data_IF_629132823008
#
_entry.id   IF_629132823008
#
_cell.length_a   1.000
_cell.length_b   1.000
_cell.length_c   1.000
_cell.angle_alpha   90.00
_cell.angle_beta   90.00
_cell.angle_gamma   90.00
#
_symmetry.space_group_name_H-M   'P 1'
#
loop_
_entity.id
_entity.type
_entity.pdbx_description
1 polymer ?
#
# COMPACT_ATOMS: atom_id res chain seq x y z
N UNK A 1 -1.88 -13.83 12.89
CA UNK A 1 -2.13 -12.55 11.61
C UNK A 1 -3.84 -12.26 12.34
N UNK A 2 -3.72 -11.21 12.70
CA UNK A 2 -5.25 -10.46 12.81
C UNK A 2 -5.66 -9.07 12.36
N UNK A 3 -6.63 -8.78 11.40
CA UNK A 3 -6.94 -7.80 10.74
C UNK A 3 -8.72 -7.46 10.62
N UNK A 4 -8.78 -6.19 10.34
CA UNK A 4 -10.64 -5.39 10.13
C UNK A 4 -10.45 -5.13 9.18
N UNK A 5 -11.47 -5.09 8.56
CA UNK A 5 -11.33 -4.21 7.24
C UNK A 5 -13.09 -3.44 6.94
N UNK A 6 -13.44 -2.28 6.43
CA UNK A 6 -14.51 -1.70 6.74
C UNK A 6 -14.15 -0.62 5.87
N UNK A 7 -15.89 0.32 5.53
CA UNK A 7 -15.94 1.11 4.61
C UNK A 7 -16.20 2.26 5.92
N UNK A 8 -14.92 3.13 5.39
CA UNK A 8 -15.35 4.82 5.74
C UNK A 8 -16.41 5.54 5.53
N UNK A 9 -16.60 6.61 6.04
CA UNK A 9 -17.90 7.22 4.83
C UNK A 9 -16.93 7.80 3.87
N UNK A 10 -17.91 8.03 2.73
CA UNK A 10 -17.30 8.49 1.80
C UNK A 10 -17.20 7.50 0.80
N UNK A 11 -17.53 5.58 0.97
CA UNK A 11 -17.77 5.01 0.79
C UNK A 11 -15.37 4.52 0.17
N UNK A 12 -15.06 5.01 1.41
CA UNK A 12 -13.22 4.70 1.29
C UNK A 12 -13.44 3.31 2.02
N UNK A 13 -12.80 2.39 1.44
CA UNK A 13 -12.17 0.98 2.12
C UNK A 13 -11.08 0.99 3.05
N UNK A 14 -10.84 0.45 4.21
CA UNK A 14 -9.94 0.69 4.71
C UNK A 14 -9.88 -0.73 5.29
N UNK A 15 -8.48 -0.72 5.64
CA UNK A 15 -8.22 -1.96 6.57
C UNK A 15 -7.29 -1.71 7.56
N UNK A 16 -7.28 -2.48 8.86
CA UNK A 16 -5.84 -2.53 9.62
C UNK A 16 -5.65 -3.99 9.69
N UNK A 17 -4.53 -4.35 9.62
CA UNK A 17 -3.64 -5.51 10.02
C UNK A 17 -2.82 -5.49 10.81
N UNK A 18 -2.70 -6.50 11.67
CA UNK A 18 -1.64 -6.96 12.75
C UNK A 18 -0.70 -8.29 13.01
N UNK A 19 0.27 -8.01 12.93
CA UNK A 19 0.99 -9.33 13.09
C UNK A 19 2.27 -9.49 13.98
N UNK A 20 1.79 -10.19 14.81
CA UNK A 20 3.06 -10.72 15.96
C UNK A 20 3.88 -12.32 15.41
N UNK A 21 5.02 -11.48 15.77
CA UNK A 21 6.12 -12.68 15.55
C UNK A 21 6.43 -13.26 16.70
N UNK A 22 6.98 -14.36 16.32
CA UNK A 22 7.48 -14.99 17.40
C UNK A 22 8.61 -14.59 18.16
N UNK A 23 9.54 -13.39 17.91
CA UNK A 23 10.20 -12.78 18.46
C UNK A 23 9.84 -11.46 19.43
N UNK A 24 8.42 -11.71 19.40
CA UNK A 24 7.48 -10.71 19.96
C UNK A 24 7.28 -9.52 19.20
N UNK A 25 7.80 -9.31 18.30
CA UNK A 25 7.73 -8.03 17.20
C UNK A 25 6.06 -7.44 16.70
N UNK A 26 5.60 -6.64 17.18
CA UNK A 26 3.94 -6.40 16.75
C UNK A 26 4.73 -5.55 15.38
N UNK A 27 4.00 -6.37 13.95
CA UNK A 27 3.57 -5.28 12.45
C UNK A 27 2.43 -5.07 12.99
N UNK A 28 2.25 -3.53 12.22
CA UNK A 28 0.87 -2.93 12.11
C UNK A 28 0.93 -1.83 10.54
N UNK A 29 0.04 -3.00 9.91
CA UNK A 29 -0.49 -1.99 8.22
C UNK A 29 -1.72 -1.89 8.47
N UNK A 30 -1.66 -0.12 7.73
CA UNK A 30 -2.73 0.72 8.01
C UNK A 30 -3.05 0.62 6.15
N UNK A 31 -4.22 0.33 5.49
CA UNK A 31 -4.42 0.35 4.32
C UNK A 31 -5.95 1.29 4.08
N UNK A 32 -6.10 2.20 3.29
CA UNK A 32 -7.01 3.39 2.99
C UNK A 32 -7.10 2.79 1.33
N UNK A 33 -7.87 2.37 0.58
CA UNK A 33 -8.57 2.71 -0.66
C UNK A 33 -9.76 3.60 -0.84
N UNK A 34 -9.94 4.37 -2.16
CA UNK A 34 -11.31 4.50 -2.85
C UNK A 34 -11.73 4.79 -3.96
N UNK A 35 -12.36 3.73 -4.45
CA UNK A 35 -13.08 3.57 -6.27
C UNK A 35 -13.86 4.86 -6.19
N UNK A 36 -12.87 5.59 -7.37
CA UNK A 36 -13.81 6.57 -8.22
C UNK A 36 -14.11 6.08 -9.88
N UNK A 37 -15.22 5.74 -9.38
CA UNK A 37 -15.88 5.80 -11.28
C UNK A 37 -15.82 6.72 -12.14
N UNK A 38 -15.39 6.91 -12.89
CA UNK A 38 -15.17 8.42 -13.56
C UNK A 38 -16.57 8.31 -15.12
N UNK A 39 -16.93 6.93 -15.47
CA UNK A 39 -17.52 7.05 -16.85
C UNK A 39 -18.14 5.58 -16.48
N UNK A 40 -18.89 4.87 -17.36
CA UNK A 40 -18.75 3.26 -17.48
C UNK A 40 -17.38 2.59 -17.63
N UNK A 41 -16.65 2.57 -18.05
CA UNK A 41 -15.41 2.70 -18.76
C UNK A 41 -14.24 2.52 -17.90
N UNK A 42 -13.87 3.74 -16.70
CA UNK A 42 -12.95 4.44 -16.41
C UNK A 42 -12.75 4.30 -14.82
N UNK A 43 -11.93 3.68 -14.43
CA UNK A 43 -12.17 3.58 -12.91
C UNK A 43 -11.06 4.12 -12.31
N UNK A 44 -10.84 4.79 -11.22
CA UNK A 44 -9.67 5.31 -10.19
C UNK A 44 -8.99 4.79 -8.92
N UNK A 45 -8.94 4.22 -8.83
CA UNK A 45 -8.69 3.76 -7.40
C UNK A 45 -7.46 3.84 -6.68
N UNK A 46 -6.99 5.74 -5.71
CA UNK A 46 -5.79 5.63 -5.28
C UNK A 46 -5.90 4.68 -3.85
N UNK A 47 -4.92 4.43 -3.25
CA UNK A 47 -4.69 3.67 -2.39
C UNK A 47 -3.34 3.91 -1.56
N UNK A 48 -3.66 3.87 -0.40
CA UNK A 48 -2.42 4.70 0.70
C UNK A 48 -2.57 3.42 1.75
N UNK A 49 -0.86 3.14 2.03
CA UNK A 49 -0.95 2.44 3.02
C UNK A 49 0.42 3.29 4.13
N UNK A 50 0.17 2.52 5.00
CA UNK A 50 1.27 2.88 6.31
C UNK A 50 1.56 1.49 6.94
N UNK A 51 2.97 1.38 7.39
CA UNK A 51 3.56 0.24 7.97
C UNK A 51 4.00 0.90 9.42
N UNK A 52 3.71 -0.05 10.31
CA UNK A 52 4.54 0.44 11.89
C UNK A 52 5.01 -0.74 12.66
N UNK A 53 6.07 -0.58 13.27
CA UNK A 53 6.96 -1.56 14.13
C UNK A 53 6.58 -1.43 15.54
N UNK A 54 6.71 -2.31 16.31
CA UNK A 54 6.51 -1.97 17.59
C UNK A 54 8.28 -1.66 18.46
N UNK A 55 9.29 -2.64 17.89
CA UNK A 55 10.42 -2.34 18.10
C UNK A 55 11.34 -2.30 17.28
N UNK A 56 12.90 -2.13 17.57
CA UNK A 56 13.42 -2.46 16.79
C UNK A 56 14.23 -3.44 16.32
N UNK A 57 14.88 -3.77 15.36
CA UNK A 57 15.01 -5.40 15.01
C UNK A 57 16.24 -4.46 13.52
N UNK A 58 17.27 -4.91 14.38
CA UNK A 58 18.75 -4.39 13.51
C UNK A 58 18.83 -5.34 12.66
N UNK A 59 18.11 -6.68 12.71
CA UNK A 59 19.36 -7.54 11.84
C UNK A 59 18.16 -7.40 10.34
N UNK A 60 16.89 -7.15 10.39
CA UNK A 60 16.41 -7.04 9.01
C UNK A 60 16.00 -5.46 9.04
N UNK A 61 16.49 -4.63 9.15
CA UNK A 61 16.91 -2.99 9.18
C UNK A 61 15.56 -2.71 10.08
N UNK A 62 15.58 -2.93 10.56
CA UNK A 62 13.69 -2.41 11.25
C UNK A 62 13.91 -1.48 12.29
N UNK A 63 13.02 -0.26 12.20
CA UNK A 63 12.71 0.80 13.44
C UNK A 63 11.72 0.48 13.66
N UNK A 64 11.75 1.14 15.61
CA UNK A 64 10.33 1.45 16.04
C UNK A 64 9.77 2.18 15.33
N UNK A 65 8.70 2.07 15.18
CA UNK A 65 7.50 3.40 14.92
C UNK A 65 6.75 3.14 13.36
N UNK A 66 6.74 4.36 12.98
CA UNK A 66 6.44 4.30 11.39
C UNK A 66 7.48 4.15 10.56
N UNK A 67 7.37 2.77 9.57
CA UNK A 67 8.89 2.61 8.92
C UNK A 67 8.41 3.08 7.75
N UNK A 68 7.30 2.84 7.02
CA UNK A 68 6.98 3.40 5.72
C UNK A 68 5.99 3.97 5.05
N UNK A 69 5.53 4.47 4.25
CA UNK A 69 4.23 5.22 3.70
C UNK A 69 3.98 4.85 1.99
N UNK A 70 2.93 4.21 2.09
CA UNK A 70 2.98 3.52 0.28
C UNK A 70 1.47 4.38 0.05
N UNK A 71 1.74 5.28 -1.30
CA UNK A 71 0.66 5.66 -2.12
C UNK A 71 0.81 5.15 -3.38
N UNK A 72 -0.08 4.11 -3.90
CA UNK A 72 -0.64 3.83 -5.33
C UNK A 72 -1.52 4.61 -5.93
N UNK A 73 -1.79 4.81 -7.13
CA UNK A 73 -2.56 5.33 -7.74
C UNK A 73 -3.17 4.17 -9.15
N UNK A 74 -4.14 3.36 -9.62
CA UNK A 74 -4.43 2.70 -10.43
C UNK A 74 -5.45 3.27 -11.26
N UNK A 75 -5.81 3.40 -12.53
CA UNK A 75 -6.33 3.13 -13.37
C UNK A 75 -6.35 2.02 -14.51
N UNK A 76 -7.77 1.83 -14.22
CA UNK A 76 -8.39 0.64 -14.93
C UNK A 76 -9.41 1.04 -15.99
N UNK A 77 -9.42 0.64 -17.14
CA UNK A 77 -10.07 0.52 -18.48
C UNK A 77 -11.07 -0.13 -18.56
N UNK A 78 -12.10 -0.34 -17.88
CA UNK A 78 -13.24 -1.61 -18.47
C UNK A 78 -13.99 -1.74 -19.68
N UNK A 79 -13.44 -2.65 -20.59
CA UNK A 79 -13.75 -2.56 -21.94
C UNK A 79 -15.35 -3.05 -22.05
N UNK A 80 -16.06 -2.65 -23.14
CA UNK A 80 -17.64 -2.57 -23.09
C UNK A 80 -18.13 -3.99 -23.12
N UNK A 81 -17.84 -5.25 -23.11
CA UNK A 81 -18.09 -6.81 -22.89
C UNK A 81 -17.78 -6.73 -21.37
N UNK A 82 -17.02 -5.73 -19.96
CA UNK A 82 -16.50 -5.97 -18.94
C UNK A 82 -15.22 -7.47 -18.88
N UNK A 83 -14.91 -8.28 -19.67
CA UNK A 83 -14.31 -9.77 -19.87
C UNK A 83 -12.67 -8.93 -19.37
N UNK A 84 -12.31 -7.81 -20.12
CA UNK A 84 -10.95 -7.81 -19.95
C UNK A 84 -10.75 -6.14 -19.72
N UNK A 85 -10.24 -5.69 -18.95
CA UNK A 85 -9.74 -4.60 -17.94
C UNK A 85 -8.13 -4.32 -17.85
N UNK A 86 -7.66 -3.75 -19.31
CA UNK A 86 -6.14 -3.45 -18.66
C UNK A 86 -5.93 -2.19 -17.47
N UNK A 87 -5.09 -2.27 -17.15
CA UNK A 87 -4.67 -1.21 -16.04
C UNK A 87 -3.35 -0.99 -15.68
N UNK A 88 -2.88 0.40 -15.74
CA UNK A 88 -1.86 1.23 -15.28
C UNK A 88 -1.79 1.71 -14.09
N UNK A 89 -0.97 1.62 -13.05
CA UNK A 89 -0.52 1.97 -11.77
C UNK A 89 1.07 2.49 -11.44
N UNK A 90 0.55 4.02 -11.20
CA UNK A 90 2.08 4.49 -10.38
C UNK A 90 2.06 4.01 -9.31
N UNK A 91 3.07 3.73 -8.38
CA UNK A 91 3.54 3.42 -7.21
C UNK A 91 4.53 4.19 -6.31
N UNK A 92 4.42 5.26 -5.32
CA UNK A 92 5.04 6.11 -4.86
C UNK A 92 5.22 5.20 -3.28
N UNK A 93 6.55 4.69 -2.84
CA UNK A 93 7.10 4.28 -1.10
C UNK A 93 7.94 5.21 -0.76
N UNK A 94 7.82 5.61 0.76
CA UNK A 94 8.69 6.55 0.96
C UNK A 94 9.13 5.85 2.39
N UNK A 95 10.33 5.56 2.89
CA UNK A 95 10.51 5.70 4.11
C UNK A 95 10.18 6.83 5.37
N UNK A 96 9.92 6.34 6.41
CA UNK A 96 9.44 7.30 7.51
C UNK A 96 9.98 7.71 8.52
N UNK A 97 10.28 8.73 9.15
CA UNK A 97 10.78 8.38 10.94
C UNK A 97 12.14 8.13 10.96
N UNK A 98 12.46 7.25 11.66
CA UNK A 98 13.51 6.85 11.92
C UNK A 98 14.44 5.91 10.94
N UNK A 99 13.49 5.29 10.12
CA UNK A 99 13.63 4.34 9.03
C UNK A 99 14.08 4.78 7.94
N UNK A 100 13.61 5.84 7.72
CA UNK A 100 13.93 7.00 7.22
C UNK A 100 15.97 7.50 7.32
N UNK A 101 15.87 7.81 7.93
CA UNK A 101 17.44 8.09 8.98
C UNK A 101 18.39 7.08 8.71
N UNK A 102 17.71 5.56 9.18
CA UNK A 102 18.53 4.22 8.97
C UNK A 102 18.86 4.06 7.59
N UNK A 103 18.26 4.24 6.60
CA UNK A 103 18.20 3.95 4.96
C UNK A 103 19.31 4.92 4.37
N UNK A 104 18.83 6.73 4.96
CA UNK A 104 20.18 7.46 4.46
C UNK A 104 21.44 7.14 5.25
N UNK A 105 21.47 6.28 6.41
CA UNK A 105 22.91 6.29 7.01
C UNK A 105 23.58 5.30 6.71
N UNK A 106 22.78 4.01 5.83
CA UNK A 106 23.33 3.16 5.16
C UNK A 106 23.55 3.22 3.28
N UNK A 107 23.29 4.81 3.39
CA UNK A 107 23.55 4.62 1.66
C UNK A 107 22.00 4.08 1.17
N UNK A 108 21.11 3.64 1.38
CA UNK A 108 19.99 2.96 1.39
C UNK A 108 19.17 3.85 0.58
N UNK A 109 18.14 4.11 -0.76
CA UNK A 109 17.20 4.59 -1.40
C UNK A 109 16.36 4.77 -0.66
N UNK A 110 15.79 6.14 0.13
CA UNK A 110 14.48 6.40 1.27
C UNK A 110 13.31 6.61 0.38
N UNK A 111 13.38 6.75 -1.21
CA UNK A 111 11.90 7.31 -1.79
C UNK A 111 12.01 6.13 -3.25
N UNK A 112 10.98 5.17 -3.47
CA UNK A 112 10.89 4.42 -4.38
C UNK A 112 9.74 4.76 -5.31
N UNK A 113 9.98 4.88 -6.60
CA UNK A 113 8.74 5.11 -7.85
C UNK A 113 8.60 3.96 -8.29
N UNK A 114 7.81 3.84 -8.55
CA UNK A 114 7.38 2.18 -9.52
C UNK A 114 6.28 2.67 -10.46
N UNK A 115 5.76 1.96 -11.59
CA UNK A 115 5.55 2.08 -12.84
C UNK A 115 4.69 0.42 -13.13
N UNK A 116 3.44 0.38 -13.06
CA UNK A 116 3.15 -1.37 -12.94
C UNK A 116 1.89 -0.91 -14.51
N UNK A 117 1.82 -2.10 -15.18
CA UNK A 117 0.84 -2.39 -16.68
C UNK A 117 0.34 -3.49 -16.30
N UNK A 118 -0.81 -3.92 -16.39
CA UNK A 118 -1.06 -5.07 -16.03
C UNK A 118 -2.64 -5.25 -16.76
N UNK A 119 -3.27 -6.72 -17.27
CA UNK A 119 -4.59 -6.97 -17.86
C UNK A 119 -5.03 -7.99 -16.56
N UNK A 120 -6.12 -7.55 -16.30
CA UNK A 120 -7.41 -8.11 -15.91
C UNK A 120 -8.26 -9.00 -16.73
N UNK A 121 -8.33 -10.19 -16.42
CA UNK A 121 -9.45 -11.01 -17.74
C UNK A 121 -10.33 -12.06 -17.11
N UNK A 122 -11.95 -11.86 -17.19
CA UNK A 122 -12.56 -12.95 -17.41
C UNK A 122 -13.28 -13.44 -18.41
N UNK A 123 -14.00 -14.74 -17.52
CA UNK A 123 -14.92 -15.44 -18.78
C UNK A 123 -16.29 -16.11 -18.11
#
# INVERSE_FOLDING_TARGET
MAGIVGTAPYFIETDARAYLYTDGQLRLDLGAEYEWRLDQHWVVIPEVGLTAFSKDDHDNGITKGFNEMEAEVRLTYETFSRQLAPYVGVSYETALGKARGQRRQENESVDSSSLTAGVKFWF
#
